data_IF_291418043068
#
_entry.id   IF_291418043068
#
_cell.length_a   1.000
_cell.length_b   1.000
_cell.length_c   1.000
_cell.angle_alpha   90.00
_cell.angle_beta   90.00
_cell.angle_gamma   90.00
#
_symmetry.space_group_name_H-M   'P 1'
#
loop_
_entity.id
_entity.type
_entity.pdbx_description
1 polymer ?
#
# COMPACT_ATOMS: atom_id res chain seq x y z
N UNK A 1 -0.19 -2.65 -22.55
CA UNK A 1 -1.43 -3.86 -22.15
C UNK A 1 -0.58 -5.58 -22.65
N UNK A 2 -0.10 -5.39 -23.09
CA UNK A 2 1.00 -6.85 -23.88
C UNK A 2 2.11 -7.54 -22.65
N UNK A 3 2.65 -6.52 -22.35
CA UNK A 3 4.03 -6.90 -21.62
C UNK A 3 4.03 -7.86 -20.58
N UNK A 4 2.97 -7.49 -19.48
CA UNK A 4 2.71 -8.08 -18.31
C UNK A 4 1.97 -9.48 -18.36
N UNK A 5 1.26 -9.58 -19.46
CA UNK A 5 0.47 -11.03 -19.88
C UNK A 5 1.53 -12.13 -20.60
N UNK A 6 2.73 -11.11 -20.86
CA UNK A 6 4.10 -12.27 -22.16
C UNK A 6 4.94 -12.65 -20.83
N UNK A 7 4.71 -11.54 -19.92
CA UNK A 7 6.17 -11.98 -18.78
C UNK A 7 5.35 -13.45 -17.76
N UNK A 8 4.29 -12.83 -17.40
CA UNK A 8 3.20 -13.92 -17.06
C UNK A 8 3.43 -15.49 -17.71
N UNK A 9 3.01 -15.27 -19.01
CA UNK A 9 3.05 -16.67 -19.50
C UNK A 9 4.31 -17.16 -19.84
N UNK A 10 5.54 -16.65 -19.57
CA UNK A 10 6.91 -16.83 -19.47
C UNK A 10 7.00 -17.84 -18.31
N UNK A 11 6.80 -17.12 -17.12
CA UNK A 11 6.92 -17.64 -15.78
C UNK A 11 6.08 -18.92 -15.54
N UNK A 12 5.24 -19.16 -15.86
CA UNK A 12 4.19 -20.33 -15.89
C UNK A 12 5.03 -21.43 -16.79
N UNK A 13 5.24 -20.87 -17.83
CA UNK A 13 6.22 -21.83 -18.70
C UNK A 13 7.41 -22.78 -18.11
N UNK A 14 8.38 -21.27 -17.74
CA UNK A 14 9.23 -21.95 -16.47
C UNK A 14 9.00 -23.04 -15.62
N UNK A 15 7.93 -22.81 -14.84
CA UNK A 15 7.49 -23.33 -13.75
C UNK A 15 6.91 -24.96 -14.31
N UNK A 16 6.21 -25.12 -15.22
CA UNK A 16 6.08 -26.07 -16.08
C UNK A 16 7.03 -27.02 -16.54
N UNK A 17 8.57 -26.29 -17.11
CA UNK A 17 9.26 -26.71 -17.24
C UNK A 17 10.35 -27.57 -16.23
N UNK A 18 10.30 -26.94 -15.05
CA UNK A 18 10.14 -27.38 -13.75
C UNK A 18 10.16 -28.87 -13.84
N UNK A 19 8.69 -29.01 -13.89
CA UNK A 19 7.24 -30.07 -13.53
C UNK A 19 6.89 -29.77 -12.41
N UNK A 20 6.16 -28.84 -12.07
CA UNK A 20 5.08 -28.81 -11.00
C UNK A 20 3.63 -29.75 -11.30
N UNK A 21 3.18 -29.91 -10.30
CA UNK A 21 1.59 -30.35 -10.42
C UNK A 21 0.66 -29.62 -10.50
N UNK A 22 0.49 -28.47 -9.70
CA UNK A 22 0.03 -27.27 -9.56
C UNK A 22 0.63 -26.12 -9.45
N UNK A 23 -0.48 -24.88 -10.07
CA UNK A 23 0.36 -23.82 -10.16
C UNK A 23 -0.98 -22.48 -9.53
N UNK A 24 -0.62 -22.50 -7.86
CA UNK A 24 -1.90 -21.27 -7.86
C UNK A 24 -0.98 -19.85 -8.30
N UNK A 25 -1.97 -18.92 -8.33
CA UNK A 25 -1.66 -17.59 -8.71
C UNK A 25 -2.56 -16.65 -7.89
N UNK A 26 -1.87 -15.58 -7.68
CA UNK A 26 -2.30 -14.39 -7.02
C UNK A 26 -3.04 -13.43 -7.49
N UNK A 27 -4.07 -12.48 -7.06
CA UNK A 27 -4.62 -11.46 -8.04
C UNK A 27 -3.72 -10.24 -8.26
N UNK A 28 -2.62 -9.80 -6.96
CA UNK A 28 -1.93 -9.18 -7.13
C UNK A 28 -0.61 -9.59 -6.32
N UNK A 29 0.51 -8.36 -6.44
CA UNK A 29 1.77 -8.79 -5.64
C UNK A 29 1.21 -8.81 -3.78
N UNK A 30 0.27 -7.97 -3.51
CA UNK A 30 0.01 -7.75 -2.51
C UNK A 30 -0.48 -8.68 -1.77
N UNK A 31 -1.24 -9.52 -2.57
CA UNK A 31 -1.56 -10.85 -2.35
C UNK A 31 -1.09 -12.09 -2.37
N UNK A 32 0.12 -12.01 -2.99
CA UNK A 32 1.70 -12.83 -3.22
C UNK A 32 1.63 -13.66 -2.35
N UNK A 33 2.29 -12.64 -1.23
CA UNK A 33 2.56 -13.31 0.28
C UNK A 33 1.31 -13.90 0.78
N UNK A 34 0.29 -13.63 1.25
CA UNK A 34 -0.76 -14.37 1.71
C UNK A 34 -1.21 -15.80 0.61
N UNK A 35 -1.00 -15.99 -0.25
CA UNK A 35 -1.31 -17.12 -1.09
C UNK A 35 -0.17 -17.59 -1.11
N UNK A 36 1.36 -17.57 -1.03
CA UNK A 36 2.40 -18.43 -0.39
C UNK A 36 2.13 -19.28 1.00
N UNK A 37 1.89 -18.38 1.63
CA UNK A 37 1.65 -18.77 3.33
C UNK A 37 0.34 -19.55 3.13
N UNK A 38 -0.79 -19.27 2.56
CA UNK A 38 -2.18 -20.39 2.95
C UNK A 38 -2.01 -21.50 2.14
N UNK A 39 -0.85 -21.76 0.57
CA UNK A 39 -0.04 -22.87 0.09
C UNK A 39 0.99 -23.87 0.85
N UNK A 40 1.77 -23.07 1.89
CA UNK A 40 2.74 -23.06 2.77
C UNK A 40 1.71 -23.91 4.01
N UNK A 41 0.91 -23.90 4.33
CA UNK A 41 0.12 -24.35 5.30
C UNK A 41 -0.69 -25.76 5.23
N UNK A 42 -0.81 -25.60 3.60
CA UNK A 42 -1.59 -27.28 3.35
C UNK A 42 -0.61 -28.07 3.15
N UNK A 43 1.04 -28.08 3.03
CA UNK A 43 2.39 -28.82 2.91
C UNK A 43 2.78 -29.60 4.28
N UNK A 44 3.14 -30.90 3.99
CA UNK A 44 3.65 -31.32 4.88
C UNK A 44 5.22 -31.64 4.52
N UNK A 45 6.29 -31.77 5.70
CA UNK A 45 7.21 -32.35 5.38
C UNK A 45 7.36 -32.98 4.34
N UNK A 46 8.73 -32.62 3.60
CA UNK A 46 9.03 -33.43 2.26
C UNK A 46 8.28 -32.82 0.82
N UNK A 47 7.44 -32.41 0.95
CA UNK A 47 6.80 -31.27 0.04
C UNK A 47 7.40 -30.65 -0.64
N UNK A 48 7.20 -29.86 -2.03
CA UNK A 48 7.95 -28.71 -2.27
C UNK A 48 6.75 -27.53 -3.05
N UNK A 49 7.47 -26.31 -2.51
CA UNK A 49 6.58 -25.29 -3.09
C UNK A 49 7.98 -24.41 -3.83
N UNK A 50 7.17 -24.38 -5.27
CA UNK A 50 8.48 -23.99 -6.30
C UNK A 50 8.03 -22.44 -6.62
N UNK A 51 8.96 -21.55 -6.60
CA UNK A 51 8.57 -19.80 -7.23
C UNK A 51 9.71 -19.92 -7.70
N UNK A 52 9.43 -19.07 -9.23
CA UNK A 52 10.46 -18.47 -10.54
C UNK A 52 11.59 -17.49 -9.36
N UNK A 53 10.81 -16.38 -8.56
CA UNK A 53 11.78 -15.80 -7.48
C UNK A 53 10.91 -15.35 -6.55
N UNK A 54 11.96 -15.10 -5.27
CA UNK A 54 11.30 -14.96 -3.88
C UNK A 54 10.81 -13.18 -4.52
N UNK A 55 11.09 -12.58 -5.01
CA UNK A 55 10.94 -11.19 -4.66
C UNK A 55 9.79 -10.96 -5.72
N UNK A 56 9.09 -12.52 -6.06
CA UNK A 56 7.52 -12.35 -6.43
C UNK A 56 6.84 -12.26 -5.35
N UNK A 57 6.65 -13.35 -4.16
CA UNK A 57 6.19 -12.91 -3.40
C UNK A 57 6.12 -11.94 -1.92
N UNK A 58 7.89 -11.62 -1.95
CA UNK A 58 8.22 -10.85 -1.24
C UNK A 58 8.71 -9.66 -1.75
N UNK A 59 7.85 -8.32 -0.97
CA UNK A 59 8.55 -7.16 -1.10
C UNK A 59 9.33 -6.32 -0.43
N UNK A 60 9.97 -7.01 0.06
CA UNK A 60 11.10 -6.57 1.56
C UNK A 60 11.59 -7.41 2.27
N UNK A 61 12.54 -7.34 3.30
CA UNK A 61 13.19 -8.26 3.81
C UNK A 61 12.10 -8.33 5.05
N UNK A 62 11.31 -7.60 5.66
CA UNK A 62 10.26 -8.53 6.19
C UNK A 62 9.56 -9.31 5.69
N UNK A 63 8.92 -9.36 4.91
CA UNK A 63 8.20 -10.12 4.22
C UNK A 63 8.96 -11.46 3.85
N UNK A 64 9.92 -11.21 3.36
CA UNK A 64 11.23 -12.49 3.62
C UNK A 64 11.56 -13.53 4.72
N UNK A 65 11.82 -12.60 5.69
CA UNK A 65 11.68 -13.22 6.99
C UNK A 65 10.86 -14.28 7.64
N UNK A 66 10.06 -13.36 6.84
CA UNK A 66 8.63 -13.99 7.74
C UNK A 66 8.13 -15.61 7.10
N UNK A 67 8.58 -15.32 5.15
CA UNK A 67 8.28 -16.77 4.52
C UNK A 67 9.70 -17.49 5.02
N UNK A 68 10.73 -17.01 5.65
CA UNK A 68 11.72 -17.86 6.27
C UNK A 68 11.37 -18.71 7.23
N UNK A 69 10.82 -17.77 8.26
CA UNK A 69 10.53 -18.51 9.51
C UNK A 69 9.09 -19.74 9.42
N UNK A 70 8.10 -19.54 8.45
CA UNK A 70 6.87 -19.85 8.07
C UNK A 70 8.26 -21.48 7.21
N UNK A 71 8.90 -21.05 6.59
CA UNK A 71 9.77 -22.90 5.70
C UNK A 71 10.19 -23.42 7.17
N UNK A 72 11.04 -22.76 7.82
CA UNK A 72 12.09 -23.42 9.54
C UNK A 72 10.90 -24.14 9.92
N UNK A 73 9.68 -23.74 10.17
CA UNK A 73 8.89 -24.30 11.16
C UNK A 73 8.22 -25.31 10.80
N UNK A 74 7.60 -25.43 8.97
CA UNK A 74 6.98 -26.55 8.48
C UNK A 74 7.70 -27.44 7.87
N UNK A 75 8.75 -27.14 7.50
CA UNK A 75 10.36 -28.06 6.70
C UNK A 75 9.80 -28.54 5.44
N UNK A 76 8.80 -28.31 5.30
CA UNK A 76 8.75 -28.01 3.06
C UNK A 76 10.13 -27.71 2.76
N UNK A 77 10.17 -28.52 1.44
CA UNK A 77 11.56 -27.93 0.73
C UNK A 77 11.01 -26.37 -0.24
N UNK A 78 11.32 -25.43 -0.07
CA UNK A 78 11.55 -24.22 -0.50
C UNK A 78 12.30 -23.91 -1.86
N UNK A 79 11.72 -24.12 -3.01
CA UNK A 79 12.58 -24.08 -4.08
C UNK A 79 12.62 -22.47 -4.54
N UNK A 80 13.29 -21.85 -5.11
CA UNK A 80 13.60 -20.30 -5.99
C UNK A 80 14.00 -21.61 -7.60
N UNK A 81 13.76 -20.77 -8.41
CA UNK A 81 14.29 -21.00 -9.50
C UNK A 81 15.61 -19.64 -9.98
N UNK A 82 15.10 -18.33 -9.75
CA UNK A 82 16.45 -17.95 -9.61
C UNK A 82 17.35 -17.63 -8.12
N UNK A 83 16.97 -18.44 -7.47
CA UNK A 83 17.73 -17.93 -5.99
C UNK A 83 18.28 -19.06 -5.62
N UNK A 84 19.65 -19.96 -6.39
CA UNK A 84 20.34 -21.10 -6.23
C UNK A 84 20.58 -21.23 -4.89
N UNK A 85 20.80 -20.44 -4.27
CA UNK A 85 21.96 -20.16 -2.66
C UNK A 85 20.79 -20.66 -1.49
N UNK A 86 19.59 -21.03 -1.95
CA UNK A 86 17.95 -21.21 -1.14
C UNK A 86 18.86 -22.60 -0.82
N UNK A 87 18.64 -23.41 -1.53
CA UNK A 87 19.48 -24.94 -1.50
C UNK A 87 20.25 -25.10 0.23
N UNK A 88 21.24 -24.37 0.06
CA UNK A 88 22.56 -24.32 1.11
C UNK A 88 21.90 -23.31 2.14
N UNK A 89 20.90 -22.46 2.93
CA UNK A 89 20.26 -21.95 3.46
C UNK A 89 19.87 -22.76 4.63
N UNK A 90 19.01 -23.91 3.48
CA UNK A 90 18.45 -25.02 4.62
C UNK A 90 19.26 -25.50 5.42
N UNK A 91 20.24 -25.79 5.48
CA UNK A 91 21.08 -26.76 6.13
C UNK A 91 21.09 -25.49 7.61
N UNK A 92 21.63 -24.37 7.27
CA UNK A 92 21.98 -23.78 8.27
C UNK A 92 20.71 -23.19 8.95
N UNK A 93 19.31 -23.00 8.70
CA UNK A 93 18.54 -22.54 8.95
C UNK A 93 17.96 -23.85 9.83
N UNK A 94 18.13 -24.90 9.52
CA UNK A 94 16.82 -26.16 10.30
C UNK A 94 17.95 -27.31 11.06
N UNK A 95 19.59 -26.99 11.15
CA UNK A 95 20.61 -28.01 11.86
C UNK A 95 21.40 -26.87 12.76
N UNK A 96 21.55 -26.35 11.66
CA UNK A 96 22.54 -25.11 12.66
C UNK A 96 21.73 -23.97 14.13
N UNK A 97 20.71 -24.10 14.51
CA UNK A 97 20.11 -23.45 15.11
C UNK A 97 19.42 -21.97 14.70
N UNK A 98 19.64 -22.27 13.50
CA UNK A 98 19.49 -20.45 12.86
C UNK A 98 18.11 -19.88 13.12
N UNK A 99 16.89 -20.79 12.95
CA UNK A 99 15.52 -20.68 13.42
C UNK A 99 15.98 -19.38 14.34
N UNK A 100 16.13 -20.06 15.65
CA UNK A 100 15.92 -18.81 16.96
C UNK A 100 16.70 -17.60 16.18
N UNK A 101 17.95 -17.50 15.45
CA UNK A 101 18.70 -16.50 14.91
C UNK A 101 17.76 -15.41 14.27
N UNK A 102 17.33 -16.08 13.25
CA UNK A 102 15.95 -15.52 12.46
C UNK A 102 14.63 -15.28 13.06
N UNK A 103 14.07 -15.99 14.16
CA UNK A 103 13.26 -15.22 14.87
C UNK A 103 13.55 -14.02 15.64
N UNK A 104 14.65 -14.10 16.39
CA UNK A 104 15.33 -12.68 16.49
C UNK A 104 15.50 -11.81 15.64
N UNK A 105 16.08 -11.90 14.46
CA UNK A 105 15.97 -10.78 13.91
C UNK A 105 14.85 -10.45 13.02
N UNK A 106 13.77 -11.26 12.46
CA UNK A 106 12.44 -11.07 12.26
C UNK A 106 11.78 -10.07 13.67
N UNK A 107 12.20 -10.05 14.37
CA UNK A 107 11.68 -9.36 15.57
C UNK A 107 12.06 -8.13 15.70
N UNK A 108 13.39 -7.92 15.44
CA UNK A 108 14.65 -6.80 15.61
C UNK A 108 13.87 -5.80 14.11
N UNK A 109 14.04 -6.21 13.33
CA UNK A 109 13.81 -5.79 11.81
C UNK A 109 12.64 -4.60 12.11
N UNK A 110 11.89 -4.81 12.30
CA UNK A 110 10.02 -3.95 12.27
C UNK A 110 10.85 -2.68 13.76
N UNK A 111 11.61 -3.09 14.55
CA UNK A 111 12.07 -2.00 15.43
C UNK A 111 13.17 -1.50 15.14
N UNK A 112 14.46 -1.19 14.30
CA UNK A 112 15.25 -0.84 13.46
C UNK A 112 14.43 0.30 12.32
N UNK A 113 13.52 -0.33 11.93
CA UNK A 113 12.44 0.43 10.66
C UNK A 113 11.67 2.01 11.68
N UNK A 114 11.21 1.23 12.59
CA UNK A 114 10.90 2.14 13.65
C UNK A 114 11.51 3.74 14.46
N UNK A 115 13.03 3.35 14.48
CA UNK A 115 13.67 3.99 15.18
C UNK A 115 14.52 5.08 14.49
N UNK A 116 14.79 4.09 13.07
CA UNK A 116 15.23 4.96 12.21
C UNK A 116 14.01 6.31 11.52
N UNK A 117 12.64 5.82 11.51
CA UNK A 117 11.25 6.98 11.59
C UNK A 117 11.15 7.41 12.44
N UNK A 118 11.64 7.18 13.43
CA UNK A 118 11.51 8.23 14.80
C UNK A 118 13.31 9.05 14.74
N UNK A 119 14.07 9.13 14.84
CA UNK A 119 15.15 9.50 14.19
C UNK A 119 14.78 10.76 13.13
N UNK A 120 14.47 10.24 12.37
CA UNK A 120 14.22 11.27 11.15
C UNK A 120 12.90 12.53 11.34
N UNK A 121 11.72 12.04 11.78
CA UNK A 121 10.96 12.66 12.71
C UNK A 121 11.50 13.68 13.62
N UNK A 122 12.26 13.56 14.31
CA UNK A 122 12.82 14.20 15.54
C UNK A 122 13.65 15.02 14.54
N UNK A 123 14.49 14.65 13.61
CA UNK A 123 15.38 15.49 12.78
C UNK A 123 14.74 17.03 12.04
N UNK A 124 13.49 16.51 11.34
CA UNK A 124 12.53 16.97 10.60
C UNK A 124 12.02 18.07 11.46
N UNK A 125 11.45 17.77 12.83
CA UNK A 125 10.93 18.62 14.03
C UNK A 125 11.62 19.62 14.46
N UNK A 126 13.08 19.05 14.71
CA UNK A 126 13.75 20.22 15.25
C UNK A 126 14.38 21.30 13.76
N UNK A 127 13.99 20.88 13.05
CA UNK A 127 14.09 21.91 11.80
C UNK A 127 12.90 22.99 11.57
N UNK A 128 11.94 22.78 12.58
CA UNK A 128 10.93 23.41 12.79
C UNK A 128 9.77 23.21 11.02
N UNK A 129 10.18 21.96 10.49
CA UNK A 129 8.93 21.33 9.84
C UNK A 129 7.96 21.33 10.03
N UNK A 130 6.39 20.98 9.58
CA UNK A 130 5.47 20.80 9.95
C UNK A 130 5.93 19.14 9.64
N UNK A 131 5.20 18.13 10.05
CA UNK A 131 5.66 16.92 10.36
C UNK A 131 4.08 16.23 9.50
N UNK A 132 4.51 16.19 7.79
CA UNK A 132 3.74 15.25 6.94
C UNK A 132 2.50 15.74 7.06
N UNK A 133 1.56 15.19 5.99
CA UNK A 133 0.21 15.73 6.10
C UNK A 133 0.13 17.00 5.18
N UNK A 134 -0.73 17.24 4.28
CA UNK A 134 -1.14 18.37 3.53
C UNK A 134 -1.22 19.50 4.20
N UNK A 135 -0.40 20.48 3.88
CA UNK A 135 0.44 21.84 4.37
C UNK A 135 -1.26 22.50 4.72
N UNK A 136 -0.99 22.81 5.75
CA UNK A 136 -2.45 23.72 6.65
C UNK A 136 -2.86 24.65 6.02
N UNK A 137 -3.59 25.01 5.29
CA UNK A 137 -4.17 25.88 4.17
C UNK A 137 -3.47 25.83 2.60
N UNK A 138 -3.24 24.50 2.38
CA UNK A 138 -2.52 24.77 1.12
C UNK A 138 -4.30 23.93 0.17
N UNK A 139 -4.65 25.24 -0.13
CA UNK A 139 -6.11 25.00 -0.78
C UNK A 139 -5.70 24.56 -2.35
N UNK A 140 -6.63 24.41 -3.18
CA UNK A 140 -5.93 23.74 -4.40
C UNK A 140 -6.73 24.78 -4.86
N UNK A 141 -6.97 25.72 -4.17
CA UNK A 141 -7.43 26.51 -5.13
C UNK A 141 -6.61 27.83 -5.57
N UNK A 142 -6.46 28.35 -6.28
CA UNK A 142 -5.35 29.53 -7.03
C UNK A 142 -5.74 30.54 -6.26
N UNK A 143 -4.69 31.83 -5.57
CA UNK A 143 -4.93 32.73 -4.76
C UNK A 143 -6.29 33.39 -5.33
N UNK A 144 -6.18 34.01 -6.87
CA UNK A 144 -7.08 34.82 -7.64
C UNK A 144 -8.75 34.30 -7.26
N UNK A 145 -8.85 32.49 -7.19
CA UNK A 145 -10.11 31.83 -6.93
C UNK A 145 -10.47 31.99 -5.50
N UNK A 146 -9.94 32.46 -4.55
CA UNK A 146 -9.96 32.55 -3.35
C UNK A 146 -10.43 34.10 -2.91
N UNK A 147 -10.00 35.19 -3.79
CA UNK A 147 -10.26 36.54 -3.45
C UNK A 147 -11.41 36.58 -4.19
N UNK A 148 -11.50 35.99 -5.64
CA UNK A 148 -12.75 36.12 -6.10
C UNK A 148 -14.33 35.38 -5.17
N UNK A 149 -14.17 34.28 -4.31
CA UNK A 149 -14.91 33.80 -3.83
C UNK A 149 -14.90 34.91 -2.30
N UNK A 150 -13.72 35.54 -1.75
CA UNK A 150 -13.99 36.44 -0.35
C UNK A 150 -15.42 37.54 -1.31
N UNK A 151 -15.14 38.39 -2.20
CA UNK A 151 -15.69 39.51 -2.77
C UNK A 151 -17.11 38.91 -3.19
N UNK A 152 -17.01 37.97 -3.93
CA UNK A 152 -18.54 37.59 -3.74
C UNK A 152 -19.54 37.32 -2.16
N UNK A 153 -18.70 36.91 -1.54
CA UNK A 153 -19.17 36.67 -0.02
C UNK A 153 -19.31 37.82 0.54
N UNK A 154 -18.40 38.85 0.48
CA UNK A 154 -18.55 40.23 1.13
C UNK A 154 -20.05 41.03 0.63
N UNK A 155 -20.34 41.00 -1.12
CA UNK A 155 -21.25 41.82 -1.63
C UNK A 155 -23.12 41.47 -1.32
N UNK A 156 -22.79 40.31 -0.68
CA UNK A 156 -23.90 39.55 -0.52
C UNK A 156 -25.05 39.04 -0.84
N UNK A 157 -24.67 39.25 -2.53
CA UNK A 157 -25.56 38.94 -4.51
C UNK A 157 -25.59 37.10 -3.84
N UNK A 158 -24.96 36.83 -3.45
CA UNK A 158 -24.58 35.04 -4.43
C UNK A 158 -24.78 34.33 -2.47
N UNK A 159 -25.28 33.32 -2.60
CA UNK A 159 -25.40 32.19 -1.45
C UNK A 159 -23.96 31.77 -1.23
N UNK A 160 -23.52 30.88 -0.42
CA UNK A 160 -21.97 30.35 -0.02
C UNK A 160 -22.04 29.44 -0.89
N UNK A 161 -23.65 28.29 -1.48
CA UNK A 161 -23.54 27.37 -1.94
C UNK A 161 -23.64 28.04 -3.72
N UNK A 162 -23.96 29.09 -4.18
CA UNK A 162 -23.85 29.88 -5.46
C UNK A 162 -21.66 30.06 -5.55
N UNK A 163 -21.73 30.64 -4.90
CA UNK A 163 -19.96 30.78 -4.70
C UNK A 163 -19.03 29.22 -4.71
N UNK A 164 -19.81 28.53 -4.05
CA UNK A 164 -18.82 27.02 -4.19
C UNK A 164 -19.19 26.46 -5.69
N UNK A 165 -19.94 26.61 -5.90
CA UNK A 165 -20.37 25.89 -7.67
C UNK A 165 -19.26 26.71 -8.18
N UNK A 166 -19.51 28.09 -8.09
CA UNK A 166 -18.84 28.73 -9.43
C UNK A 166 -17.18 28.67 -9.10
N UNK A 167 -16.39 28.94 -7.88
CA UNK A 167 -14.97 28.37 -6.91
C UNK A 167 -14.89 27.35 -7.51
N UNK A 168 -15.84 26.66 -7.53
CA UNK A 168 -15.60 24.67 -7.16
C UNK A 168 -14.57 24.64 -6.73
N UNK A 169 -15.36 24.60 -4.99
CA UNK A 169 -14.84 24.60 -3.55
C UNK A 169 -15.92 23.97 -3.20
N UNK A 170 -15.91 22.95 -2.19
CA UNK A 170 -16.73 22.48 -0.94
C UNK A 170 -17.15 23.55 0.28
N UNK A 171 -18.09 23.38 0.61
CA UNK A 171 -18.59 24.85 1.95
C UNK A 171 -17.70 24.64 2.67
N UNK A 172 -17.14 23.30 3.55
CA UNK A 172 -16.62 23.50 4.63
C UNK A 172 -14.90 23.88 4.16
N UNK A 173 -14.35 23.66 3.07
CA UNK A 173 -13.04 24.60 3.07
C UNK A 173 -13.65 26.29 2.32
N UNK A 174 -14.66 26.17 2.30
CA UNK A 174 -15.04 27.98 1.77
C UNK A 174 -15.27 28.39 3.34
N UNK A 175 -16.03 28.00 4.26
CA UNK A 175 -15.82 28.37 5.56
C UNK A 175 -14.90 28.95 6.28
N UNK A 176 -13.48 27.46 5.94
CA UNK A 176 -12.73 27.77 6.69
C UNK A 176 -11.65 28.84 6.32
N UNK A 177 -11.84 29.00 4.85
CA UNK A 177 -11.22 30.12 4.06
C UNK A 177 -11.80 31.46 5.04
N UNK A 178 -12.65 31.83 5.24
CA UNK A 178 -13.74 33.01 5.46
C UNK A 178 -12.94 33.29 6.81
N UNK A 179 -13.08 32.33 7.63
CA UNK A 179 -12.28 32.24 9.29
C UNK A 179 -11.39 32.63 9.14
N UNK A 180 -10.13 31.79 8.44
CA UNK A 180 -8.83 32.78 8.00
C UNK A 180 -8.73 33.78 7.94
N UNK A 181 -9.35 34.37 6.77
CA UNK A 181 -9.32 35.60 6.55
C UNK A 181 -10.40 36.76 7.26
N UNK A 182 -10.62 36.18 8.44
CA UNK A 182 -11.34 37.48 9.59
C UNK A 182 -12.94 38.04 9.36
N UNK A 183 -13.31 37.01 8.04
CA UNK A 183 -14.70 37.46 7.44
C UNK A 183 -15.96 36.66 7.69
N UNK A 184 -15.47 35.71 8.43
CA UNK A 184 -16.42 34.50 8.55
C UNK A 184 -17.98 34.94 9.35
N UNK A 185 -17.83 36.14 9.60
CA UNK A 185 -19.45 36.50 9.94
C UNK A 185 -19.75 37.87 9.44
N UNK A 186 -19.47 38.26 8.17
CA UNK A 186 -19.57 39.80 7.87
C UNK A 186 -21.43 39.53 7.35
N UNK A 187 -21.57 38.05 7.12
CA UNK A 187 -23.23 38.26 6.26
C UNK A 187 -24.41 39.24 6.99
N UNK A 188 -25.33 40.27 6.80
CA UNK A 188 -26.34 40.24 6.58
C UNK A 188 -27.16 39.61 5.51
N UNK A 189 -27.90 38.55 5.80
CA UNK A 189 -28.50 38.14 5.00
C UNK A 189 -29.97 38.24 4.34
N UNK A 190 -30.54 39.07 2.87
CA UNK A 190 -32.05 39.08 2.54
C UNK A 190 -32.13 37.89 2.06
N UNK A 191 -33.39 37.06 2.48
CA UNK A 191 -34.43 36.21 1.69
C UNK A 191 -33.99 34.79 1.56
N UNK A 192 -34.16 34.15 2.28
CA UNK A 192 -34.53 32.80 1.76
C UNK A 192 -34.24 32.23 0.38
N UNK A 193 -33.65 30.58 -0.15
CA UNK A 193 -34.48 29.49 -0.22
C UNK A 193 -33.91 28.55 0.13
N UNK A 194 -33.93 27.29 0.18
CA UNK A 194 -33.18 26.04 0.53
C UNK A 194 -33.89 25.33 -0.50
N UNK A 195 -32.92 24.05 -1.29
CA UNK A 195 -32.90 23.10 -1.99
C UNK A 195 -31.93 22.31 -2.16
N UNK A 196 -32.39 20.93 -1.53
CA UNK A 196 -31.06 19.45 -1.16
C UNK A 196 -31.31 19.24 -2.78
N UNK A 197 -29.73 18.56 -2.59
CA UNK A 197 -28.97 17.76 -3.91
C UNK A 197 -28.42 16.99 -3.15
N UNK A 198 -28.40 15.40 -2.33
CA UNK A 198 -27.42 14.59 -2.16
C UNK A 198 -26.57 14.01 -3.33
N UNK A 199 -25.44 14.25 -3.56
CA UNK A 199 -23.96 13.66 -4.36
C UNK A 199 -23.58 12.69 -3.48
N UNK A 200 -23.64 11.29 -4.06
CA UNK A 200 -22.89 10.06 -4.12
C UNK A 200 -21.31 10.02 -4.70
N UNK A 201 -20.52 9.98 -3.58
CA UNK A 201 -18.87 10.30 -3.91
C UNK A 201 -18.49 8.85 -4.52
N UNK A 202 -18.50 8.64 -5.61
CA UNK A 202 -17.67 7.28 -5.91
C UNK A 202 -15.90 7.28 -5.80
N UNK A 203 -15.79 6.47 -4.86
CA UNK A 203 -14.46 5.68 -4.61
C UNK A 203 -13.85 5.38 -5.59
N UNK A 204 -12.88 5.63 -6.28
CA UNK A 204 -12.12 5.42 -7.63
C UNK A 204 -10.91 4.30 -6.96
N UNK A 205 -11.65 3.08 -7.29
CA UNK A 205 -11.01 1.99 -7.20
C UNK A 205 -9.67 1.84 -8.18
N UNK A 206 -8.39 2.31 -7.81
CA UNK A 206 -7.25 1.81 -8.46
C UNK A 206 -7.35 0.49 -9.18
N UNK A 207 -7.03 0.36 -10.10
CA UNK A 207 -7.12 -0.74 -10.94
C UNK A 207 -5.67 -1.38 -10.70
N UNK A 208 -5.77 -2.48 -10.52
CA UNK A 208 -5.10 -3.82 -10.28
C UNK A 208 -4.41 -4.07 -11.43
N UNK A 209 -3.07 -4.26 -11.14
CA UNK A 209 -2.10 -5.40 -12.31
C UNK A 209 -2.11 -6.55 -11.22
N UNK A 210 -2.28 -7.48 -10.73
CA UNK A 210 -2.36 -8.77 -12.03
C UNK A 210 -1.09 -9.68 -11.80
N UNK A 211 -1.35 -10.71 -11.04
CA UNK A 211 -0.79 -12.05 -10.77
C UNK A 211 0.70 -12.41 -10.32
N UNK A 212 0.46 -13.23 -9.46
CA UNK A 212 2.13 -13.38 -9.10
C UNK A 212 1.81 -14.74 -9.06
N UNK A 213 2.93 -16.05 -9.00
CA UNK A 213 3.01 -17.24 -8.92
C UNK A 213 3.80 -17.92 -7.64
N UNK A 214 2.69 -18.87 -7.59
CA UNK A 214 3.49 -19.73 -6.63
C UNK A 214 2.51 -21.39 -7.06
N UNK A 215 3.73 -22.46 -7.31
CA UNK A 215 3.42 -24.03 -7.45
C UNK A 215 3.76 -24.89 -6.08
N UNK A 216 2.62 -25.50 -6.36
CA UNK A 216 2.74 -26.98 -5.45
C UNK A 216 3.02 -28.18 -6.36
N UNK A 217 3.69 -28.81 -5.65
CA UNK A 217 4.16 -30.42 -6.03
C UNK A 217 3.67 -31.18 -4.63
N UNK A 218 2.96 -32.35 -4.89
CA UNK A 218 2.99 -33.44 -3.84
C UNK A 218 3.82 -34.22 -4.01
N UNK A 219 3.95 -35.03 -2.51
CA UNK A 219 4.62 -36.80 -2.46
C UNK A 219 5.21 -37.42 -3.58
N UNK A 220 6.84 -37.44 -3.03
CA UNK A 220 7.08 -38.61 -3.43
C UNK A 220 7.10 -39.62 -1.96
#
# INVERSE_FOLDING_TARGET
MTEDTDRTGAEIARLRRYGVDGIEMAESRDKAKKRFLEAAESLDEGDKLVVCSLSMVCRGVEELLEVFLVWSHRRFALVSLDEVWLEECREVLFEGGGELLLDRIHRFVPSLAAGRRGRKKEQIAEKGYVQGGRPKGSIKMTAEKLDLAVRMYCRGDFTVRDICDIVRCNERSMYRYLKLRGVGGMRKISGTSAADHKGEVKKKTRRSAKLTYAAIRNKE
#
